data_IF_111142654797
#
_entry.id   IF_111142654797
#
_cell.length_a   1.000
_cell.length_b   1.000
_cell.length_c   1.000
_cell.angle_alpha   90.00
_cell.angle_beta   90.00
_cell.angle_gamma   90.00
#
_symmetry.space_group_name_H-M   'P 1'
#
loop_
_entity.id
_entity.type
_entity.pdbx_description
1 polymer ?
#
# COMPACT_ATOMS: atom_id res chain seq x y z
N UNK A 1 -6.65 15.08 -19.90
CA UNK A 1 -7.26 13.30 -19.35
C UNK A 1 -5.86 12.86 -18.91
N UNK A 2 -6.04 11.86 -17.77
CA UNK A 2 -4.74 11.46 -17.46
C UNK A 2 -4.76 9.90 -17.42
N UNK A 3 -4.11 8.99 -18.32
CA UNK A 3 -5.01 7.31 -18.30
C UNK A 3 -4.23 6.74 -17.07
N UNK A 4 -5.52 6.64 -16.35
CA UNK A 4 -5.50 5.54 -15.16
C UNK A 4 -4.71 3.88 -15.43
N UNK A 5 -3.93 4.25 -16.82
CA UNK A 5 -3.26 2.82 -16.80
C UNK A 5 -1.88 2.69 -16.98
N UNK A 6 -1.21 3.69 -16.18
CA UNK A 6 0.17 3.42 -15.94
C UNK A 6 0.35 2.03 -15.02
N UNK A 7 1.24 1.21 -15.25
CA UNK A 7 1.69 0.14 -13.94
C UNK A 7 2.17 0.92 -12.74
N UNK A 8 3.02 1.77 -12.54
CA UNK A 8 3.42 2.64 -11.70
C UNK A 8 2.27 3.98 -11.69
N UNK A 9 2.42 3.82 -9.97
CA UNK A 9 1.48 4.98 -9.89
C UNK A 9 2.78 6.18 -9.20
N UNK A 10 2.47 7.35 -8.93
CA UNK A 10 2.90 8.34 -7.87
C UNK A 10 2.71 8.42 -6.81
N UNK A 11 2.71 9.52 -5.96
CA UNK A 11 2.14 9.84 -4.38
C UNK A 11 0.83 9.95 -4.51
N UNK A 12 0.11 10.96 -5.78
CA UNK A 12 -1.38 11.41 -5.62
C UNK A 12 -1.65 9.89 -5.73
N UNK A 13 -0.90 9.52 -7.32
CA UNK A 13 -1.96 8.41 -7.56
C UNK A 13 -1.76 7.26 -7.06
N UNK A 14 -1.01 6.69 -6.09
CA UNK A 14 -1.30 5.90 -5.01
C UNK A 14 -2.25 6.44 -3.74
N UNK A 15 -2.56 7.34 -3.56
CA UNK A 15 -3.42 8.22 -2.25
C UNK A 15 -4.73 7.85 -3.09
N UNK A 16 -5.08 8.24 -4.49
CA UNK A 16 -6.28 8.17 -4.99
C UNK A 16 -6.51 6.32 -5.63
N UNK A 17 -5.86 5.63 -5.76
CA UNK A 17 -6.04 4.78 -5.74
C UNK A 17 -6.21 3.52 -4.65
N UNK A 18 -5.50 3.87 -3.45
CA UNK A 18 -5.99 3.01 -2.30
C UNK A 18 -7.47 3.82 -1.86
N UNK A 19 -7.94 5.37 -1.67
CA UNK A 19 -8.96 5.32 -1.34
C UNK A 19 -9.72 4.95 -2.27
N UNK A 20 -10.31 5.12 -3.47
CA UNK A 20 -11.09 4.26 -4.49
C UNK A 20 -11.16 2.89 -4.56
N UNK A 21 -10.25 2.40 -4.97
CA UNK A 21 -10.15 0.75 -4.80
C UNK A 21 -10.20 0.07 -3.64
N UNK A 22 -9.23 0.17 -2.58
CA UNK A 22 -9.23 -0.23 -1.12
C UNK A 22 -9.84 0.35 -0.51
N UNK A 23 -10.93 1.77 -0.34
CA UNK A 23 -11.27 2.33 0.63
C UNK A 23 -10.69 2.78 1.79
N UNK A 24 -9.32 3.06 1.57
CA UNK A 24 -8.39 3.12 2.90
C UNK A 24 -7.85 4.39 2.38
N UNK A 25 -8.11 5.68 3.30
CA UNK A 25 -8.07 7.15 3.36
C UNK A 25 -6.66 7.29 4.30
N UNK A 26 -5.29 8.03 3.64
CA UNK A 26 -4.62 8.47 4.29
C UNK A 26 -3.84 9.80 3.18
N UNK A 27 -2.82 10.24 3.72
CA UNK A 27 -2.50 11.88 3.05
C UNK A 27 -1.03 11.32 3.11
N UNK A 28 -0.35 12.60 1.87
CA UNK A 28 0.84 12.20 1.44
C UNK A 28 1.89 11.98 2.57
N UNK A 29 2.08 12.94 3.46
CA UNK A 29 2.71 12.84 4.81
C UNK A 29 2.74 11.15 5.27
N UNK A 30 1.22 10.77 5.46
CA UNK A 30 1.71 8.74 5.62
C UNK A 30 2.54 8.11 4.61
N UNK A 31 2.28 8.16 3.19
CA UNK A 31 2.95 8.18 2.70
C UNK A 31 4.27 7.96 2.57
N UNK A 32 4.98 9.10 2.49
CA UNK A 32 6.50 9.56 2.88
C UNK A 32 6.68 8.74 4.37
N UNK A 33 6.33 8.74 5.42
CA UNK A 33 6.50 7.75 6.90
C UNK A 33 6.03 6.56 6.28
N UNK A 34 5.64 6.03 5.47
CA UNK A 34 5.93 4.38 5.04
C UNK A 34 7.07 4.41 4.12
N UNK A 35 7.10 5.10 3.09
CA UNK A 35 8.43 4.96 2.20
C UNK A 35 9.68 5.33 3.30
N UNK A 36 10.01 6.15 4.03
CA UNK A 36 11.09 6.20 5.05
C UNK A 36 11.31 5.12 5.58
N UNK A 37 10.19 4.21 6.70
CA UNK A 37 10.20 3.34 7.15
C UNK A 37 10.23 2.02 6.48
N UNK A 38 10.54 1.60 5.27
CA UNK A 38 10.53 0.73 4.62
C UNK A 38 9.02 0.15 4.65
N UNK A 39 8.30 0.10 4.94
CA UNK A 39 6.75 -0.25 5.45
C UNK A 39 5.80 -0.48 4.11
N UNK A 40 5.95 -0.18 3.40
CA UNK A 40 5.30 0.13 1.61
C UNK A 40 6.62 -0.28 0.43
N UNK A 41 6.07 -1.30 -0.48
CA UNK A 41 6.87 -1.45 -1.13
C UNK A 41 6.97 -0.19 -2.26
N UNK A 42 8.11 0.27 -2.75
CA UNK A 42 8.14 1.30 -3.64
C UNK A 42 9.64 1.28 -4.53
N UNK A 43 9.45 1.36 -5.83
CA UNK A 43 11.13 1.86 -6.05
C UNK A 43 11.21 3.30 -6.99
N UNK A 44 12.47 3.22 -6.86
CA UNK A 44 13.37 5.16 -7.46
C UNK A 44 13.45 4.44 -8.84
N UNK A 45 13.07 5.61 -9.73
CA UNK A 45 12.81 5.72 -10.74
C UNK A 45 13.35 7.50 -11.24
N UNK A 46 14.77 7.56 -11.48
CA UNK A 46 15.07 9.05 -11.82
C UNK A 46 15.06 9.74 -10.42
N UNK A 47 15.26 9.51 -9.07
CA UNK A 47 15.12 10.09 -7.99
C UNK A 47 13.88 10.42 -7.64
N UNK A 48 13.16 9.68 -8.30
CA UNK A 48 11.15 9.49 -7.62
C UNK A 48 11.12 8.33 -7.09
N UNK A 49 9.74 7.99 -6.14
CA UNK A 49 9.43 7.58 -5.97
C UNK A 49 7.98 6.53 -6.60
N UNK A 50 8.02 5.72 -7.73
CA UNK A 50 7.21 5.33 -8.07
C UNK A 50 6.55 3.61 -7.22
N UNK A 51 5.58 3.38 -7.78
CA UNK A 51 4.68 2.38 -6.84
C UNK A 51 3.78 1.16 -8.07
N UNK A 52 4.55 0.20 -7.89
CA UNK A 52 3.60 -0.50 -8.87
C UNK A 52 2.64 -1.60 -8.48
N UNK A 53 1.21 -0.88 -9.47
CA UNK A 53 0.02 -1.67 -8.71
C UNK A 53 -0.23 -2.53 -8.31
N UNK A 54 0.57 -3.99 -8.59
CA UNK A 54 0.03 -5.72 -8.31
C UNK A 54 0.75 -5.48 -7.02
N UNK A 55 1.93 -4.99 -7.20
CA UNK A 55 3.06 -5.05 -5.70
C UNK A 55 2.14 -4.52 -4.53
N UNK A 56 1.40 -3.15 -4.54
CA UNK A 56 0.70 -2.84 -3.55
C UNK A 56 -0.59 -3.31 -3.39
N UNK A 57 -1.20 -4.21 -4.42
CA UNK A 57 -1.94 -5.22 -4.42
C UNK A 57 -2.04 -6.06 -3.10
N UNK A 58 -0.94 -6.83 -3.54
CA UNK A 58 -0.15 -8.10 -2.69
C UNK A 58 0.09 -7.42 -1.21
N UNK A 59 0.81 -6.10 -1.31
CA UNK A 59 0.79 -5.71 0.11
C UNK A 59 0.06 -5.56 0.58
N UNK A 60 -1.14 -4.80 0.23
CA UNK A 60 -2.16 -4.45 1.39
C UNK A 60 -2.78 -6.33 1.89
N UNK A 61 -3.20 -6.97 0.77
CA UNK A 61 -3.73 -8.44 0.82
C UNK A 61 -3.18 -9.09 2.30
N UNK A 62 -1.62 -8.95 2.27
CA UNK A 62 0.04 -9.11 3.34
C UNK A 62 -0.93 -8.49 4.33
N UNK A 63 -1.15 -7.09 4.66
CA UNK A 63 -1.80 -6.60 6.03
C UNK A 63 -3.00 -6.61 6.80
N UNK A 64 -3.31 -6.55 5.47
CA UNK A 64 -5.14 -7.36 6.17
C UNK A 64 -5.04 -8.93 6.35
N UNK A 65 -4.12 -9.44 5.82
CA UNK A 65 -3.97 -11.30 6.64
C UNK A 65 -3.00 -11.28 8.06
N UNK A 66 -2.25 -10.52 8.36
CA UNK A 66 -1.28 -10.36 9.27
C UNK A 66 -2.48 -9.63 10.49
N UNK A 67 -2.95 -8.69 10.29
CA UNK A 67 -3.95 -8.27 11.19
C UNK A 67 -5.08 -9.48 11.64
N UNK A 68 -5.79 -10.19 10.69
CA UNK A 68 -6.57 -10.92 11.27
C UNK A 68 -5.70 -12.42 12.07
N UNK A 69 -4.46 -12.43 11.61
CA UNK A 69 -3.63 -13.31 12.33
C UNK A 69 -3.46 -12.90 13.65
N UNK A 70 -3.17 -11.30 13.77
CA UNK A 70 -2.83 -10.78 15.27
C UNK A 70 -3.99 -10.92 16.35
N UNK A 71 -5.75 -11.17 15.52
CA UNK A 71 -6.63 -10.95 16.37
C UNK A 71 -7.39 -12.16 16.61
N UNK A 72 -6.99 -13.39 15.65
CA UNK A 72 -7.24 -14.96 16.32
C UNK A 72 -6.63 -14.97 18.29
N UNK A 73 -7.95 -15.21 18.50
CA UNK A 73 -7.40 -15.38 20.00
C UNK A 73 -6.05 -16.98 20.01
N UNK A 74 -5.38 -16.90 20.73
CA UNK A 74 -5.18 -18.38 20.77
C UNK A 74 -5.55 -18.91 21.97
N UNK A 75 -6.70 -19.64 21.43
CA UNK A 75 -7.42 -21.04 22.12
C UNK A 75 -6.91 -22.26 21.13
N UNK A 76 -6.28 -22.57 20.78
CA UNK A 76 -6.16 -24.59 20.88
C UNK A 76 -5.97 -24.84 22.68
N UNK A 77 -6.09 -24.61 23.83
CA UNK A 77 -6.64 -25.32 24.96
C UNK A 77 -7.35 -26.41 24.38
N UNK A 78 -6.37 -27.84 24.02
CA UNK A 78 -6.59 -29.27 24.14
C UNK A 78 -5.59 -29.76 24.24
#
# INVERSE_FOLDING_TARGET
MNPMFGTYLDHQGLIEYLYTIHGIRVCTQTIYNWCSLEKIPYERFSGRQRFHRETIDRWIENQVQKFHRYRSPIHRVA
#
